data_IF_870730784348
#
_entry.id   IF_870730784348
#
_cell.length_a   1.000
_cell.length_b   1.000
_cell.length_c   1.000
_cell.angle_alpha   90.00
_cell.angle_beta   90.00
_cell.angle_gamma   90.00
#
_symmetry.space_group_name_H-M   'P 1'
#
loop_
_entity.id
_entity.type
_entity.pdbx_description
1 polymer ?
#
# COMPACT_ATOMS: atom_id res chain seq x y z
N UNK A 1 36.26 -3.49 45.87
CA UNK A 1 37.56 -2.51 46.37
C UNK A 1 37.66 -1.08 47.02
N UNK A 2 37.70 -1.06 48.18
CA UNK A 2 38.76 -0.45 49.20
C UNK A 2 38.46 0.86 49.24
N UNK A 3 38.23 2.08 49.60
CA UNK A 3 38.87 2.14 51.19
C UNK A 3 37.48 3.03 51.37
N UNK A 4 37.61 3.19 53.26
CA UNK A 4 37.00 3.94 53.68
C UNK A 4 38.54 5.11 54.31
N UNK A 5 38.20 5.91 54.42
CA UNK A 5 38.97 6.84 55.41
C UNK A 5 37.54 7.69 56.60
N UNK A 6 37.66 7.86 58.09
CA UNK A 6 37.63 8.71 58.76
C UNK A 6 38.62 9.84 58.90
N UNK A 7 38.12 10.86 59.67
CA UNK A 7 39.06 11.36 60.74
C UNK A 7 38.67 11.68 61.81
N UNK A 8 39.85 11.44 62.17
CA UNK A 8 40.43 11.56 63.74
C UNK A 8 40.38 12.35 64.43
N UNK A 9 39.81 13.13 65.66
CA UNK A 9 40.03 14.51 66.27
C UNK A 9 41.36 14.26 67.00
N UNK A 10 42.19 15.54 67.15
CA UNK A 10 43.16 15.41 68.33
C UNK A 10 43.69 17.02 68.92
N UNK A 11 43.27 17.27 69.60
CA UNK A 11 43.75 17.97 70.65
C UNK A 11 45.18 19.22 70.08
N UNK A 12 44.60 20.74 70.48
CA UNK A 12 45.08 21.72 70.31
C UNK A 12 45.56 22.21 71.77
N UNK A 13 46.77 22.43 71.85
CA UNK A 13 47.66 23.28 73.34
C UNK A 13 47.71 24.25 73.31
N UNK A 14 46.77 25.21 74.06
CA UNK A 14 47.00 26.14 74.70
C UNK A 14 47.65 26.70 75.88
N UNK A 15 48.86 27.09 75.65
CA UNK A 15 49.67 27.54 76.72
C UNK A 15 49.25 29.47 77.16
N UNK A 16 48.53 29.38 77.93
CA UNK A 16 48.17 30.60 78.81
C UNK A 16 49.14 30.62 79.70
N UNK A 17 50.31 31.60 79.85
CA UNK A 17 51.56 32.32 80.87
C UNK A 17 50.35 34.06 81.23
N UNK A 18 49.97 33.52 82.00
CA UNK A 18 49.19 34.54 83.05
C UNK A 18 50.48 35.89 83.16
N UNK A 19 49.66 37.17 82.45
CA UNK A 19 50.46 38.36 82.94
C UNK A 19 50.37 38.55 84.39
N UNK A 20 51.33 39.15 84.80
CA UNK A 20 50.76 39.22 86.55
C UNK A 20 50.43 40.92 86.90
N UNK A 21 49.13 40.59 87.19
CA UNK A 21 48.26 42.28 87.40
C UNK A 21 49.23 42.46 88.73
N UNK A 22 49.16 43.89 89.24
CA UNK A 22 49.88 44.56 89.95
C UNK A 22 48.95 44.33 91.31
N UNK A 23 49.75 44.22 92.75
CA UNK A 23 48.83 43.39 93.95
C UNK A 23 48.02 44.89 94.47
N UNK A 24 48.01 46.17 94.01
CA UNK A 24 46.95 47.06 94.24
C UNK A 24 45.54 46.90 93.40
N UNK A 25 45.47 46.88 92.21
CA UNK A 25 44.72 46.86 91.22
C UNK A 25 43.70 45.24 91.48
N UNK A 26 44.28 43.81 91.84
CA UNK A 26 43.92 42.89 92.95
C UNK A 26 42.48 43.49 93.96
N UNK A 27 43.25 44.19 94.87
CA UNK A 27 42.57 44.38 95.61
C UNK A 27 41.13 45.55 95.74
N UNK A 28 41.37 46.63 94.61
CA UNK A 28 40.62 47.19 94.23
C UNK A 28 39.46 46.80 93.14
N UNK A 29 40.37 45.64 92.58
CA UNK A 29 38.91 44.85 91.39
C UNK A 29 38.41 43.78 92.92
N UNK A 30 38.80 43.13 93.50
CA UNK A 30 37.43 42.26 94.60
C UNK A 30 36.84 43.02 95.42
N UNK A 31 36.94 44.42 95.88
CA UNK A 31 36.44 45.44 96.42
C UNK A 31 35.02 45.93 95.86
N UNK A 32 34.85 46.07 94.80
CA UNK A 32 34.03 46.43 93.68
C UNK A 32 33.15 45.51 92.85
N UNK A 33 33.55 44.69 92.56
CA UNK A 33 33.07 43.46 91.84
C UNK A 33 32.12 42.47 92.57
N UNK A 34 31.91 41.91 93.94
CA UNK A 34 31.76 41.32 94.96
C UNK A 34 31.10 39.96 94.85
N UNK A 35 31.86 39.28 93.55
CA UNK A 35 32.17 38.19 93.09
C UNK A 35 32.63 38.06 91.91
N UNK A 36 33.75 36.76 92.43
CA UNK A 36 35.01 36.07 91.82
C UNK A 36 34.10 35.66 90.43
N UNK A 37 33.87 36.11 89.28
CA UNK A 37 33.40 35.97 87.87
C UNK A 37 34.74 34.30 88.06
N UNK A 38 34.09 33.37 88.18
CA UNK A 38 34.87 31.66 88.15
C UNK A 38 35.29 31.46 86.32
N UNK A 39 35.85 32.03 86.05
CA UNK A 39 36.27 32.01 84.21
C UNK A 39 36.04 30.28 84.29
N UNK A 40 36.53 29.07 85.15
CA UNK A 40 36.13 28.16 84.87
C UNK A 40 34.85 27.54 84.48
N UNK A 41 33.75 27.92 85.36
CA UNK A 41 32.76 28.05 85.43
C UNK A 41 31.75 28.57 84.06
N UNK A 42 32.46 29.62 83.57
CA UNK A 42 31.79 30.01 82.28
C UNK A 42 32.58 29.58 81.29
N UNK A 43 33.77 29.07 81.31
CA UNK A 43 34.35 27.83 80.22
C UNK A 43 33.83 26.74 80.25
N UNK A 44 33.14 26.43 81.29
CA UNK A 44 32.55 24.63 81.78
C UNK A 44 31.40 25.19 80.48
N UNK A 45 30.51 26.35 80.93
CA UNK A 45 29.16 26.29 80.29
C UNK A 45 29.47 26.62 78.76
N UNK A 46 30.31 27.18 78.33
CA UNK A 46 30.27 27.82 76.39
C UNK A 46 30.95 25.93 76.18
N UNK A 47 31.60 25.35 76.65
CA UNK A 47 32.16 23.87 76.22
C UNK A 47 30.50 23.18 76.05
N UNK A 48 30.00 22.91 77.83
CA UNK A 48 28.72 22.20 77.73
C UNK A 48 27.88 22.32 76.60
N UNK A 49 27.41 23.95 76.23
CA UNK A 49 26.75 24.59 75.20
C UNK A 49 27.15 24.75 73.89
N UNK A 50 28.20 24.23 73.87
CA UNK A 50 28.64 23.62 72.19
C UNK A 50 28.95 22.27 72.20
N UNK A 51 29.12 21.44 72.66
CA UNK A 51 29.16 20.04 72.51
C UNK A 51 27.48 19.54 72.45
N UNK A 52 26.64 20.27 73.21
CA UNK A 52 25.05 20.34 73.17
C UNK A 52 24.57 20.49 72.19
N UNK A 53 25.17 21.37 70.65
CA UNK A 53 24.80 22.10 69.84
C UNK A 53 25.68 21.15 68.89
N UNK A 54 26.61 20.62 69.30
CA UNK A 54 27.44 19.28 68.22
C UNK A 54 26.49 18.17 67.85
N UNK A 55 26.21 18.01 69.24
CA UNK A 55 25.57 16.61 69.42
C UNK A 55 23.74 17.04 68.81
N UNK A 56 23.11 18.16 68.98
CA UNK A 56 21.98 18.38 68.38
C UNK A 56 22.33 18.26 66.62
N UNK A 57 23.02 19.49 66.04
CA UNK A 57 23.88 18.98 64.96
C UNK A 57 23.62 17.64 64.21
N UNK A 58 24.90 16.54 64.85
CA UNK A 58 24.90 15.19 64.54
C UNK A 58 23.71 14.36 64.65
N UNK A 59 23.15 14.33 65.92
CA UNK A 59 21.79 13.97 65.69
C UNK A 59 20.97 14.42 64.26
N UNK A 60 20.64 15.53 64.06
CA UNK A 60 20.12 15.80 62.81
C UNK A 60 20.14 15.89 61.94
N UNK A 61 22.25 15.34 61.23
CA UNK A 61 22.33 14.82 60.63
C UNK A 61 21.98 13.67 60.10
N UNK A 62 22.17 12.67 61.14
CA UNK A 62 22.05 11.27 61.36
C UNK A 62 20.53 11.09 61.02
N UNK A 63 19.71 12.15 61.34
CA UNK A 63 18.42 11.76 61.61
C UNK A 63 18.30 12.14 59.53
N UNK A 64 18.73 13.16 59.20
CA UNK A 64 18.55 13.34 57.72
C UNK A 64 19.17 12.32 57.04
N UNK A 65 20.33 11.80 56.92
CA UNK A 65 20.92 10.68 56.33
C UNK A 65 19.74 9.35 56.46
N UNK A 66 19.17 9.13 57.39
CA UNK A 66 18.59 8.01 57.37
C UNK A 66 17.13 8.34 56.36
N UNK A 67 16.61 9.01 56.79
CA UNK A 67 15.42 9.95 55.56
C UNK A 67 15.54 9.68 54.08
N UNK A 68 17.29 10.45 53.79
CA UNK A 68 17.25 10.27 52.55
C UNK A 68 18.06 9.06 52.38
N UNK A 69 18.34 7.76 52.75
CA UNK A 69 18.33 6.45 52.64
C UNK A 69 16.98 5.94 51.99
N UNK A 70 15.66 6.17 53.43
CA UNK A 70 14.68 5.78 52.78
C UNK A 70 13.92 5.80 51.62
N UNK A 71 14.18 7.21 51.32
CA UNK A 71 13.49 7.83 49.99
C UNK A 71 14.58 7.45 48.99
N UNK A 72 16.00 7.27 48.83
CA UNK A 72 16.22 6.30 47.64
C UNK A 72 15.91 5.11 47.55
N UNK A 73 15.80 4.75 48.53
CA UNK A 73 15.02 2.98 48.40
C UNK A 73 13.80 2.88 47.69
N UNK A 74 13.12 4.19 48.18
CA UNK A 74 12.14 4.30 47.73
C UNK A 74 11.83 4.29 46.16
N UNK A 75 12.43 5.76 45.86
CA UNK A 75 12.88 5.91 44.45
C UNK A 75 13.42 4.80 43.64
N UNK A 76 14.28 3.94 44.28
CA UNK A 76 14.89 2.94 43.45
C UNK A 76 13.98 1.43 43.49
N UNK A 77 13.23 1.41 44.04
CA UNK A 77 11.85 0.53 43.75
C UNK A 77 10.97 1.05 43.11
N UNK A 78 10.83 1.94 42.81
CA UNK A 78 9.72 2.34 42.06
C UNK A 78 10.23 2.92 40.86
N UNK A 79 11.76 3.23 40.59
CA UNK A 79 12.28 2.86 39.17
C UNK A 79 12.13 1.79 38.56
N UNK A 80 12.69 0.21 39.36
CA UNK A 80 12.82 -1.16 39.06
C UNK A 80 11.62 -1.37 39.12
N UNK A 81 10.55 -0.84 39.37
CA UNK A 81 8.49 -1.16 39.18
C UNK A 81 8.37 -1.02 37.79
N UNK A 82 8.72 0.43 37.24
CA UNK A 82 8.42 1.02 36.32
C UNK A 82 9.91 -0.15 35.08
N UNK A 83 10.52 -0.02 35.40
CA UNK A 83 11.13 -0.72 34.33
C UNK A 83 10.44 -2.12 34.19
N UNK A 84 10.31 -2.80 34.82
CA UNK A 84 9.63 -3.86 35.07
C UNK A 84 8.39 -4.00 33.96
N UNK A 85 7.57 -3.05 34.66
CA UNK A 85 6.54 -2.46 33.40
C UNK A 85 6.81 -2.46 32.41
N UNK A 86 7.86 -1.41 31.74
CA UNK A 86 8.02 -1.33 30.12
C UNK A 86 8.75 -2.70 30.07
N UNK A 87 9.55 -3.48 30.26
CA UNK A 87 9.73 -4.81 30.21
C UNK A 87 8.69 -5.83 29.91
N UNK A 88 7.76 -5.76 30.32
CA UNK A 88 7.08 -6.58 30.20
C UNK A 88 6.05 -6.05 28.78
N UNK A 89 5.15 -4.82 28.96
CA UNK A 89 4.84 -4.07 27.71
C UNK A 89 5.75 -4.39 26.43
N UNK A 90 6.78 -3.77 26.04
CA UNK A 90 7.49 -4.36 25.29
C UNK A 90 7.75 -5.99 25.16
N UNK A 91 7.58 -6.88 26.17
CA UNK A 91 7.64 -8.81 25.93
C UNK A 91 6.48 -9.04 24.77
N UNK A 92 5.00 -8.24 25.78
CA UNK A 92 3.42 -8.83 25.23
C UNK A 92 3.63 -8.04 23.69
N UNK A 93 3.97 -6.77 23.53
CA UNK A 93 4.04 -6.28 21.69
C UNK A 93 4.76 -7.21 21.07
N UNK A 94 6.02 -7.36 21.02
CA UNK A 94 6.55 -8.28 20.46
C UNK A 94 6.14 -9.69 20.52
N UNK A 95 5.25 -10.21 21.57
CA UNK A 95 4.84 -11.48 20.87
C UNK A 95 3.81 -11.40 20.37
N UNK A 96 3.13 -10.34 20.24
CA UNK A 96 1.61 -9.72 19.60
C UNK A 96 2.19 -9.72 18.21
N UNK A 97 3.63 -8.76 17.65
CA UNK A 97 4.05 -8.70 16.41
C UNK A 97 4.43 -9.91 15.77
N UNK A 98 4.85 -11.07 16.65
CA UNK A 98 5.59 -12.29 16.03
C UNK A 98 3.96 -13.08 15.56
N UNK A 99 2.74 -13.35 16.29
CA UNK A 99 1.61 -13.86 15.75
C UNK A 99 1.02 -13.33 14.72
N UNK A 100 1.11 -11.69 14.63
CA UNK A 100 0.67 -11.06 13.47
C UNK A 100 1.29 -11.34 12.06
N UNK A 101 3.15 -11.36 12.08
CA UNK A 101 3.46 -11.18 11.13
C UNK A 101 3.44 -12.90 10.74
N UNK A 102 2.94 -14.29 11.53
CA UNK A 102 3.32 -15.71 11.36
C UNK A 102 1.47 -15.71 10.78
N UNK A 103 0.45 -14.86 11.07
CA UNK A 103 -1.01 -14.78 10.17
C UNK A 103 -0.82 -14.37 9.18
N UNK A 104 0.39 -13.34 9.09
CA UNK A 104 0.55 -12.53 7.90
C UNK A 104 0.96 -13.75 6.67
N UNK A 105 2.06 -14.26 6.69
CA UNK A 105 2.81 -15.36 6.34
C UNK A 105 1.82 -16.58 5.77
N UNK A 106 1.24 -16.75 6.60
CA UNK A 106 0.15 -18.08 6.32
C UNK A 106 -0.91 -17.22 5.11
N UNK A 107 -1.18 -16.23 5.07
CA UNK A 107 -2.30 -15.59 4.56
C UNK A 107 -1.29 -15.16 2.71
N UNK A 108 -0.13 -15.00 2.76
CA UNK A 108 0.76 -14.79 1.60
C UNK A 108 0.65 -16.62 1.42
N UNK A 109 0.65 -17.51 2.33
CA UNK A 109 1.35 -18.57 1.10
C UNK A 109 0.47 -19.49 0.74
N UNK A 110 -1.49 -18.90 1.32
CA UNK A 110 -2.46 -19.40 0.99
C UNK A 110 -2.55 -18.49 -0.23
N UNK A 111 -3.12 -16.91 -0.45
CA UNK A 111 -3.03 -16.68 -1.54
C UNK A 111 -1.51 -16.61 -2.68
N UNK A 112 -1.03 -17.36 -2.78
CA UNK A 112 0.36 -17.79 -3.79
C UNK A 112 -0.28 -19.02 -4.40
N UNK A 113 -1.11 -19.75 -3.08
CA UNK A 113 -1.49 -21.20 -3.80
C UNK A 113 -2.87 -20.74 -4.49
N UNK A 114 -3.80 -20.02 -4.07
CA UNK A 114 -4.86 -19.48 -4.98
C UNK A 114 -4.33 -19.30 -6.22
N UNK A 115 -3.74 -18.02 -6.12
CA UNK A 115 -2.86 -17.28 -7.36
C UNK A 115 -2.57 -18.15 -8.78
N UNK A 116 -1.69 -19.18 -8.01
CA UNK A 116 -1.21 -20.41 -9.21
C UNK A 116 -2.37 -21.51 -9.20
N UNK A 117 -3.33 -21.67 -8.83
CA UNK A 117 -4.67 -22.51 -9.10
C UNK A 117 -5.61 -21.32 -10.08
N UNK A 118 -5.32 -20.11 -9.47
CA UNK A 118 -6.34 -19.52 -10.74
C UNK A 118 -5.27 -19.17 -12.32
N UNK A 119 -4.25 -19.47 -12.40
CA UNK A 119 -3.24 -19.34 -13.56
C UNK A 119 -3.45 -20.80 -14.35
N UNK A 120 -3.23 -21.60 -13.53
CA UNK A 120 -3.64 -22.86 -14.14
C UNK A 120 -5.21 -22.69 -14.72
N UNK A 121 -5.81 -22.49 -13.92
CA UNK A 121 -7.45 -22.19 -14.84
C UNK A 121 -7.69 -21.84 -15.86
N UNK A 122 -7.10 -20.64 -15.83
CA UNK A 122 -6.82 -19.75 -17.01
C UNK A 122 -6.08 -20.37 -18.19
N UNK A 123 -5.23 -20.89 -17.98
CA UNK A 123 -4.47 -21.48 -19.14
C UNK A 123 -5.16 -22.62 -19.66
N UNK A 124 -6.42 -23.04 -19.26
CA UNK A 124 -6.92 -24.14 -19.17
C UNK A 124 -8.35 -23.60 -19.94
N UNK A 125 -8.58 -22.57 -19.85
CA UNK A 125 -9.90 -21.68 -20.63
C UNK A 125 -9.21 -21.45 -21.63
N UNK A 126 -7.81 -21.18 -21.95
CA UNK A 126 -7.44 -20.21 -23.21
C UNK A 126 -7.15 -21.30 -23.47
N UNK A 127 -6.89 -22.64 -23.40
CA UNK A 127 -6.74 -24.12 -24.69
C UNK A 127 -7.81 -24.25 -24.71
N UNK A 128 -9.07 -24.37 -24.46
CA UNK A 128 -10.56 -24.37 -24.50
C UNK A 128 -11.09 -23.82 -25.36
N UNK A 129 -10.99 -22.29 -25.01
CA UNK A 129 -11.63 -21.23 -26.07
C UNK A 129 -10.72 -21.30 -27.67
N UNK A 130 -9.42 -22.15 -27.73
CA UNK A 130 -8.76 -21.56 -29.20
C UNK A 130 -9.48 -23.53 -29.54
N UNK A 131 -9.61 -24.47 -28.82
CA UNK A 131 -10.49 -25.60 -29.45
C UNK A 131 -11.80 -25.61 -30.05
N UNK A 132 -12.27 -24.52 -29.26
CA UNK A 132 -13.42 -23.89 -29.46
C UNK A 132 -13.34 -23.10 -30.58
N UNK A 133 -12.52 -22.31 -31.00
CA UNK A 133 -12.74 -21.27 -32.54
C UNK A 133 -12.01 -22.50 -33.30
N UNK A 134 -11.22 -23.54 -33.23
CA UNK A 134 -10.92 -24.24 -34.31
C UNK A 134 -12.11 -25.47 -34.39
N UNK A 135 -12.94 -25.86 -33.71
CA UNK A 135 -14.25 -26.60 -34.38
C UNK A 135 -15.17 -25.57 -35.06
N UNK A 136 -15.18 -23.97 -34.77
CA UNK A 136 -15.77 -23.04 -35.49
C UNK A 136 -15.41 -22.91 -36.67
N UNK A 137 -14.04 -22.74 -36.67
CA UNK A 137 -13.68 -22.76 -38.28
C UNK A 137 -13.74 -24.20 -39.20
N UNK A 138 -13.57 -25.07 -38.50
CA UNK A 138 -13.74 -26.09 -39.13
C UNK A 138 -15.28 -26.84 -39.48
N UNK A 139 -16.38 -26.52 -38.96
CA UNK A 139 -17.96 -26.45 -39.30
C UNK A 139 -18.02 -25.33 -40.19
N UNK A 140 -17.62 -24.01 -39.98
CA UNK A 140 -17.69 -22.96 -41.13
C UNK A 140 -16.89 -23.43 -42.82
N UNK A 141 -15.89 -24.23 -42.25
CA UNK A 141 -15.82 -24.46 -43.45
C UNK A 141 -16.26 -26.13 -44.19
N UNK A 142 -17.01 -26.94 -43.51
CA UNK A 142 -17.33 -27.94 -44.23
C UNK A 142 -18.94 -27.22 -44.41
N UNK A 143 -19.75 -26.61 -43.38
CA UNK A 143 -20.94 -25.79 -44.17
C UNK A 143 -20.59 -25.08 -45.51
N UNK A 144 -19.70 -24.30 -45.95
CA UNK A 144 -19.63 -23.37 -46.82
C UNK A 144 -19.14 -24.33 -48.06
N UNK A 145 -18.72 -25.57 -47.94
CA UNK A 145 -17.92 -26.57 -48.81
C UNK A 145 -19.73 -27.35 -49.21
N UNK A 146 -20.57 -28.00 -48.16
CA UNK A 146 -21.35 -28.31 -48.20
C UNK A 146 -22.78 -27.53 -49.42
N UNK A 147 -22.57 -26.41 -48.57
CA UNK A 147 -23.87 -25.32 -49.11
C UNK A 147 -23.33 -25.03 -51.06
N UNK A 148 -22.19 -24.98 -51.36
CA UNK A 148 -21.70 -24.93 -52.32
C UNK A 148 -21.94 -26.06 -53.16
N UNK A 149 -21.69 -27.09 -52.59
CA UNK A 149 -22.41 -28.52 -53.47
C UNK A 149 -23.50 -28.77 -53.87
N UNK A 150 -24.08 -28.25 -52.23
CA UNK A 150 -25.93 -28.17 -53.05
C UNK A 150 -26.03 -27.10 -53.76
N UNK A 151 -25.91 -25.97 -53.97
CA UNK A 151 -26.00 -25.01 -54.73
C UNK A 151 -25.52 -25.98 -56.37
N UNK A 152 -24.62 -26.01 -56.49
CA UNK A 152 -24.39 -26.51 -57.77
C UNK A 152 -24.95 -27.76 -58.03
N UNK A 153 -25.72 -28.68 -57.11
CA UNK A 153 -26.27 -29.63 -57.44
C UNK A 153 -28.03 -29.02 -57.79
N UNK A 154 -28.32 -28.16 -57.15
CA UNK A 154 -29.36 -27.33 -57.52
C UNK A 154 -29.47 -26.20 -58.95
N UNK A 155 -28.43 -25.94 -59.32
CA UNK A 155 -28.33 -25.19 -60.58
C UNK A 155 -28.19 -26.29 -61.98
N UNK A 156 -27.30 -27.24 -61.09
CA UNK A 156 -27.38 -28.72 -62.32
C UNK A 156 -29.07 -29.12 -62.74
N UNK A 157 -29.83 -29.06 -61.42
CA UNK A 157 -30.66 -29.82 -61.55
C UNK A 157 -32.03 -28.75 -62.49
N UNK A 158 -31.80 -27.58 -62.35
CA UNK A 158 -32.76 -26.30 -63.27
C UNK A 158 -32.20 -26.56 -64.69
N UNK A 159 -30.94 -26.70 -64.93
CA UNK A 159 -30.40 -26.46 -66.36
C UNK A 159 -30.69 -28.03 -67.08
N UNK A 160 -31.25 -28.77 -65.87
CA UNK A 160 -31.81 -30.42 -66.95
C UNK A 160 -32.94 -30.55 -67.13
N UNK A 161 -34.17 -30.01 -65.79
CA UNK A 161 -35.43 -29.33 -66.29
C UNK A 161 -35.94 -28.41 -67.20
N UNK A 162 -34.83 -27.47 -67.56
CA UNK A 162 -35.33 -26.38 -68.69
C UNK A 162 -34.87 -27.22 -69.84
N UNK A 163 -33.54 -27.98 -70.00
CA UNK A 163 -33.50 -28.60 -71.55
C UNK A 163 -34.74 -30.12 -71.41
N UNK A 164 -34.73 -30.38 -70.43
CA UNK A 164 -35.99 -31.39 -70.25
C UNK A 164 -37.75 -30.38 -70.93
N UNK A 165 -37.94 -29.54 -70.63
CA UNK A 165 -38.58 -28.73 -71.03
C UNK A 165 -38.56 -28.77 -72.30
N UNK A 166 -37.73 -28.03 -73.18
CA UNK A 166 -36.93 -27.70 -74.26
C UNK A 166 -37.30 -28.97 -75.07
N UNK A 167 -37.03 -29.99 -74.83
CA UNK A 167 -37.22 -31.03 -75.60
C UNK A 167 -38.44 -31.57 -75.46
N UNK A 168 -39.18 -31.73 -74.72
CA UNK A 168 -40.85 -32.07 -74.41
C UNK A 168 -41.47 -31.23 -75.33
N UNK A 169 -41.11 -30.02 -75.45
CA UNK A 169 -42.03 -29.17 -76.57
C UNK A 169 -41.33 -29.01 -77.81
N UNK A 170 -40.15 -29.48 -78.30
CA UNK A 170 -39.80 -29.89 -79.63
C UNK A 170 -40.69 -31.15 -80.42
N UNK A 171 -40.67 -32.06 -79.70
CA UNK A 171 -41.50 -33.35 -79.91
C UNK A 171 -42.89 -32.98 -81.08
N UNK A 172 -43.14 -33.68 -81.39
CA UNK A 172 -44.75 -33.93 -82.73
C UNK A 172 -45.95 -33.94 -81.33
N UNK A 173 -47.04 -33.48 -81.41
CA UNK A 173 -48.26 -33.12 -80.71
C UNK A 173 -48.21 -35.03 -80.53
N UNK A 174 -48.56 -35.85 -81.60
CA UNK A 174 -48.68 -36.75 -81.25
C UNK A 174 -48.26 -37.31 -80.43
N UNK A 175 -46.82 -37.54 -79.52
CA UNK A 175 -45.96 -37.94 -79.46
C UNK A 175 -46.58 -37.88 -77.74
N UNK A 176 -46.44 -39.25 -77.01
CA UNK A 176 -46.78 -39.42 -75.61
C UNK A 176 -46.15 -38.34 -74.17
N UNK A 177 -44.83 -37.91 -75.09
CA UNK A 177 -43.69 -37.36 -74.37
C UNK A 177 -43.52 -35.64 -74.60
N UNK A 178 -44.57 -35.49 -75.82
CA UNK A 178 -44.66 -34.01 -76.10
C UNK A 178 -45.53 -33.86 -74.60
N UNK A 179 -45.00 -32.60 -73.90
CA UNK A 179 -45.33 -31.28 -73.56
C UNK A 179 -45.27 -30.10 -73.43
N UNK A 180 -46.06 -29.21 -72.75
CA UNK A 180 -45.84 -27.63 -73.14
C UNK A 180 -47.03 -27.38 -71.57
N UNK A 181 -46.34 -26.28 -71.48
CA UNK A 181 -47.26 -25.33 -70.14
C UNK A 181 -48.61 -24.87 -71.29
N UNK A 182 -49.34 -24.47 -70.30
CA UNK A 182 -50.41 -23.92 -71.30
C UNK A 182 -50.14 -22.47 -71.53
N UNK A 183 -49.41 -21.77 -71.10
CA UNK A 183 -49.06 -20.45 -71.30
C UNK A 183 -48.24 -20.96 -72.53
N UNK A 184 -47.64 -21.21 -73.21
CA UNK A 184 -46.70 -21.51 -73.64
C UNK A 184 -47.52 -22.03 -75.05
N UNK A 185 -48.47 -22.73 -74.68
CA UNK A 185 -49.27 -23.16 -75.92
C UNK A 185 -50.17 -22.25 -76.54
N UNK A 186 -50.54 -21.15 -75.42
CA UNK A 186 -51.81 -19.98 -76.12
C UNK A 186 -50.81 -19.36 -77.04
N UNK A 187 -48.96 -19.19 -77.80
CA UNK A 187 -48.33 -18.58 -78.14
C UNK A 187 -48.02 -19.08 -79.42
N UNK A 188 -48.58 -20.18 -79.45
CA UNK A 188 -48.36 -20.75 -80.77
C UNK A 188 -49.30 -21.34 -81.76
N UNK A 189 -49.12 -20.96 -82.85
CA UNK A 189 -50.30 -20.78 -83.54
C UNK A 189 -49.55 -21.63 -84.68
N UNK A 190 -50.77 -23.34 -85.08
CA UNK A 190 -50.40 -24.77 -86.00
C UNK A 190 -50.42 -23.39 -87.44
N UNK A 191 -49.23 -23.62 -88.46
CA UNK A 191 -48.94 -23.24 -89.35
C UNK A 191 -49.45 -24.69 -90.86
N UNK A 192 -49.17 -25.96 -89.97
CA UNK A 192 -48.86 -27.20 -90.66
C UNK A 192 -47.80 -27.29 -91.44
N UNK A 193 -46.56 -26.71 -91.26
CA UNK A 193 -45.04 -27.04 -91.39
C UNK A 193 -44.70 -27.63 -90.33
N UNK A 194 -44.41 -29.08 -90.42
CA UNK A 194 -44.14 -29.46 -88.47
C UNK A 194 -42.64 -29.02 -88.30
N UNK A 195 -41.58 -28.28 -89.06
CA UNK A 195 -40.66 -27.81 -88.75
C UNK A 195 -40.46 -26.51 -88.38
N UNK A 196 -41.43 -25.79 -88.88
CA UNK A 196 -41.69 -24.01 -88.34
C UNK A 196 -42.77 -24.24 -86.76
N UNK A 197 -43.77 -25.00 -86.76
CA UNK A 197 -44.28 -24.98 -85.84
C UNK A 197 -43.29 -25.71 -84.70
N UNK A 198 -42.58 -26.65 -84.99
CA UNK A 198 -41.43 -27.09 -84.02
C UNK A 198 -40.88 -25.85 -83.27
N UNK A 199 -39.61 -25.19 -84.04
CA UNK A 199 -39.32 -24.36 -83.88
C UNK A 199 -40.25 -22.92 -83.02
N UNK A 200 -41.19 -22.89 -83.48
CA UNK A 200 -42.49 -22.03 -82.79
C UNK A 200 -42.54 -22.25 -80.94
N UNK A 201 -42.62 -23.54 -80.71
CA UNK A 201 -43.09 -24.56 -79.53
C UNK A 201 -41.96 -24.12 -78.71
N UNK A 202 -40.55 -24.58 -79.26
CA UNK A 202 -39.45 -24.06 -78.69
C UNK A 202 -39.20 -22.47 -78.47
N UNK A 203 -39.27 -22.11 -78.90
CA UNK A 203 -39.26 -20.04 -79.12
C UNK A 203 -40.32 -19.90 -77.89
N UNK A 204 -41.87 -20.34 -77.50
CA UNK A 204 -42.54 -19.81 -76.29
C UNK A 204 -42.05 -20.42 -75.50
N UNK A 205 -41.63 -21.50 -75.03
CA UNK A 205 -40.88 -22.38 -73.57
C UNK A 205 -39.22 -21.39 -73.64
N UNK A 206 -38.54 -21.04 -74.11
CA UNK A 206 -37.55 -20.22 -74.31
C UNK A 206 -37.62 -18.76 -73.45
N UNK A 207 -38.88 -18.41 -74.40
CA UNK A 207 -39.29 -16.79 -73.81
C UNK A 207 -39.69 -17.41 -72.58
N UNK A 208 -40.29 -17.56 -72.24
CA UNK A 208 -41.25 -18.02 -70.85
C UNK A 208 -40.20 -18.34 -69.68
N UNK A 209 -38.60 -18.99 -70.32
CA UNK A 209 -37.75 -19.40 -69.30
C UNK A 209 -36.77 -17.89 -68.92
N UNK A 210 -36.71 -17.31 -70.16
CA UNK A 210 -36.22 -16.01 -70.45
C UNK A 210 -36.64 -14.74 -68.97
N UNK A 211 -37.98 -14.84 -69.69
CA UNK A 211 -38.75 -14.08 -68.13
C UNK A 211 -38.66 -14.53 -67.08
N UNK A 212 -38.54 -15.62 -66.59
CA UNK A 212 -38.24 -16.33 -65.71
C UNK A 212 -36.92 -16.13 -65.05
N UNK A 213 -35.70 -16.19 -65.50
CA UNK A 213 -34.77 -15.90 -65.44
C UNK A 213 -34.12 -14.36 -64.97
N UNK A 214 -34.99 -13.54 -65.33
CA UNK A 214 -35.20 -12.42 -65.61
C UNK A 214 -35.63 -11.47 -64.16
N UNK A 215 -37.13 -12.35 -64.13
CA UNK A 215 -37.63 -12.57 -62.39
C UNK A 215 -36.87 -13.20 -61.13
N UNK A 216 -35.93 -14.11 -61.30
CA UNK A 216 -34.91 -14.29 -60.40
C UNK A 216 -33.97 -13.64 -60.58
N UNK A 217 -33.29 -12.84 -61.35
CA UNK A 217 -32.54 -11.72 -61.38
C UNK A 217 -32.57 -10.42 -60.17
N UNK A 218 -34.33 -10.06 -60.85
CA UNK A 218 -34.37 -8.87 -60.28
C UNK A 218 -34.32 -9.00 -58.53
N UNK A 219 -34.93 -10.60 -58.22
CA UNK A 219 -35.04 -10.54 -57.23
C UNK A 219 -33.61 -10.86 -56.12
N UNK A 220 -32.60 -11.24 -56.96
CA UNK A 220 -31.40 -11.29 -56.28
C UNK A 220 -30.76 -10.02 -56.27
N UNK A 221 -31.21 -8.90 -57.62
CA UNK A 221 -30.20 -7.99 -57.23
C UNK A 221 -31.28 -7.13 -56.04
N UNK A 222 -32.76 -7.38 -55.70
CA UNK A 222 -33.44 -6.48 -54.88
C UNK A 222 -32.44 -6.92 -53.49
N UNK A 223 -32.27 -8.23 -53.18
CA UNK A 223 -31.70 -8.80 -52.34
C UNK A 223 -30.44 -8.08 -51.84
N UNK A 224 -29.09 -8.38 -52.68
CA UNK A 224 -28.12 -7.73 -52.41
C UNK A 224 -28.07 -6.26 -52.57
N UNK A 225 -29.20 -5.68 -52.92
CA UNK A 225 -29.40 -4.23 -52.43
C UNK A 225 -29.88 -3.74 -51.16
N UNK A 226 -30.55 -4.77 -50.36
CA UNK A 226 -30.93 -4.74 -49.30
C UNK A 226 -29.61 -5.58 -48.28
N UNK A 227 -28.93 -5.66 -48.52
CA UNK A 227 -27.79 -6.14 -48.22
C UNK A 227 -26.83 -5.16 -47.63
N UNK A 228 -26.10 -4.52 -49.19
CA UNK A 228 -25.48 -3.63 -49.45
C UNK A 228 -26.15 -2.80 -48.46
N UNK A 229 -27.33 -2.07 -48.13
CA UNK A 229 -27.59 -0.87 -47.42
C UNK A 229 -27.82 -1.17 -45.64
N UNK A 230 -27.71 -2.66 -45.10
CA UNK A 230 -26.83 -2.90 -44.27
C UNK A 230 -25.94 -2.54 -43.33
N UNK A 231 -24.91 -3.55 -44.69
CA UNK A 231 -23.95 -3.42 -44.03
C UNK A 231 -23.25 -1.97 -44.14
N UNK A 232 -23.43 -1.15 -44.95
CA UNK A 232 -23.28 0.23 -45.00
C UNK A 232 -23.88 0.57 -43.59
N UNK A 233 -25.21 0.39 -43.27
CA UNK A 233 -25.60 0.85 -41.80
C UNK A 233 -24.44 0.60 -40.61
N UNK A 234 -23.87 -0.97 -40.64
CA UNK A 234 -23.32 -1.51 -39.94
C UNK A 234 -21.70 -0.50 -40.08
N UNK A 235 -20.93 -0.76 -41.22
CA UNK A 235 -20.15 0.36 -41.13
C UNK A 235 -19.70 1.34 -40.91
N UNK A 236 -21.18 1.94 -40.63
CA UNK A 236 -21.21 3.55 -40.29
C UNK A 236 -21.27 3.85 -38.97
N UNK A 237 -21.99 2.53 -38.39
CA UNK A 237 -22.15 2.50 -36.51
C UNK A 237 -20.30 2.02 -36.14
N UNK A 238 -20.23 1.36 -36.57
CA UNK A 238 -18.54 0.48 -36.10
C UNK A 238 -17.66 1.71 -36.30
N UNK A 239 -17.83 2.77 -37.46
CA UNK A 239 -17.03 4.43 -38.24
C UNK A 239 -17.00 5.00 -36.76
N UNK A 240 -18.32 5.06 -36.70
CA UNK A 240 -18.89 5.83 -35.01
C UNK A 240 -18.11 5.44 -33.71
N UNK A 241 -18.48 4.22 -33.67
CA UNK A 241 -17.72 3.46 -32.38
C UNK A 241 -16.23 4.30 -31.77
N UNK A 242 -15.86 3.40 -33.33
CA UNK A 242 -14.09 3.43 -33.03
C UNK A 242 -13.77 4.95 -33.29
N UNK A 243 -14.68 6.12 -33.60
CA UNK A 243 -14.24 7.68 -33.58
C UNK A 243 -14.63 7.73 -31.84
N UNK A 244 -15.80 7.47 -31.06
CA UNK A 244 -15.87 7.70 -30.13
C UNK A 244 -14.77 6.76 -29.07
N UNK A 245 -14.63 5.45 -29.21
CA UNK A 245 -13.55 4.55 -28.19
C UNK A 245 -12.19 5.29 -28.40
N UNK A 246 -11.87 5.95 -29.53
CA UNK A 246 -10.63 6.95 -29.77
C UNK A 246 -10.62 8.19 -29.16
N UNK A 247 -11.91 8.84 -29.06
CA UNK A 247 -12.15 9.97 -28.41
C UNK A 247 -11.26 9.46 -26.90
N UNK A 248 -12.41 8.51 -26.20
CA UNK A 248 -12.20 8.29 -24.60
C UNK A 248 -10.93 7.81 -24.42
N UNK A 249 -10.29 7.03 -25.47
CA UNK A 249 -8.71 6.51 -24.66
C UNK A 249 -7.63 7.47 -25.18
N UNK A 250 -7.94 8.37 -25.84
CA UNK A 250 -7.04 10.44 -25.59
C UNK A 250 -7.57 10.56 -24.07
N UNK A 251 -8.65 10.50 -23.82
CA UNK A 251 -8.84 11.40 -22.93
C UNK A 251 -8.18 10.54 -21.46
N UNK A 252 -8.33 8.77 -21.61
CA UNK A 252 -8.35 8.22 -20.30
C UNK A 252 -6.54 8.51 -20.64
N UNK A 253 -5.40 8.33 -21.66
CA UNK A 253 -4.18 8.77 -21.58
C UNK A 253 -4.19 10.12 -21.03
N UNK A 254 -4.23 10.86 -21.14
CA UNK A 254 -4.37 12.46 -20.62
C UNK A 254 -4.68 12.34 -19.00
N UNK A 255 -5.71 12.12 -18.95
CA UNK A 255 -5.86 11.62 -17.37
C UNK A 255 -4.71 10.97 -16.77
N UNK A 256 -4.12 9.63 -17.02
CA UNK A 256 -3.28 8.72 -16.99
C UNK A 256 -1.60 10.26 -16.93
N UNK A 257 -1.42 10.57 -17.13
CA UNK A 257 -0.54 11.20 -17.54
C UNK A 257 -0.24 12.47 -16.30
N UNK A 258 -1.92 13.16 -16.26
CA UNK A 258 -1.97 13.86 -14.90
C UNK A 258 -1.59 13.66 -13.52
N UNK A 259 -2.61 12.26 -13.25
CA UNK A 259 -1.83 11.41 -12.28
C UNK A 259 -0.82 10.56 -12.01
N UNK A 260 0.08 10.61 -13.29
CA UNK A 260 1.46 9.85 -13.26
C UNK A 260 2.37 12.03 -12.78
N UNK A 261 1.78 12.88 -13.14
CA UNK A 261 2.74 13.73 -12.69
C UNK A 261 2.39 14.27 -11.18
N UNK A 262 1.33 14.15 -11.08
CA UNK A 262 0.73 14.24 -9.38
C UNK A 262 1.33 13.13 -8.40
N UNK A 263 1.42 11.97 -8.58
CA UNK A 263 2.13 10.88 -8.06
C UNK A 263 3.49 11.08 -7.80
N UNK A 264 4.50 11.43 -9.02
CA UNK A 264 5.54 11.97 -8.57
C UNK A 264 5.63 13.50 -8.29
N UNK A 265 5.07 14.60 -8.11
CA UNK A 265 5.07 15.86 -7.03
C UNK A 265 4.78 15.45 -5.79
N UNK A 266 3.99 14.13 -4.87
CA UNK A 266 3.40 14.04 -4.24
C UNK A 266 4.95 12.58 -3.27
N UNK A 267 5.49 12.26 -4.45
CA UNK A 267 6.74 11.38 -3.85
C UNK A 267 8.15 12.40 -3.72
N UNK A 268 8.05 13.30 -4.40
CA UNK A 268 9.42 14.45 -3.99
C UNK A 268 8.82 15.24 -2.75
N UNK A 269 7.63 15.79 -2.66
CA UNK A 269 7.25 15.89 -1.12
C UNK A 269 7.32 15.31 -0.23
N UNK A 270 7.06 13.65 -0.26
CA UNK A 270 7.37 12.77 0.79
C UNK A 270 8.72 12.52 0.75
N UNK A 271 9.70 12.72 -0.03
CA UNK A 271 11.09 12.43 0.14
C UNK A 271 11.61 13.75 0.82
N UNK A 272 10.89 15.12 0.47
CA UNK A 272 11.44 16.26 1.52
C UNK A 272 11.03 16.35 2.93
N UNK A 273 10.02 15.62 3.42
CA UNK A 273 9.12 15.34 4.28
C UNK A 273 10.21 14.47 5.08
N UNK A 274 10.65 13.40 4.85
CA UNK A 274 11.38 12.49 5.23
C UNK A 274 12.98 13.18 5.23
N UNK A 275 13.45 13.71 4.52
CA UNK A 275 14.71 14.32 4.84
C UNK A 275 14.47 15.55 6.09
N UNK A 276 13.74 15.93 6.09
CA UNK A 276 13.76 17.54 7.08
C UNK A 276 13.21 16.86 8.22
N UNK A 277 12.50 15.63 8.52
CA UNK A 277 11.99 14.01 9.35
C UNK A 277 13.66 13.82 10.12
N UNK A 278 14.18 13.21 9.41
CA UNK A 278 15.72 13.06 9.60
C UNK A 278 16.81 14.06 10.30
N UNK A 279 16.84 15.66 9.18
CA UNK A 279 17.71 16.39 9.84
C UNK A 279 16.72 17.02 11.74
N UNK A 280 15.27 16.86 11.76
CA UNK A 280 15.10 17.39 12.91
C UNK A 280 15.57 15.82 13.92
N UNK A 281 15.14 14.56 13.72
CA UNK A 281 15.73 13.59 14.67
C UNK A 281 17.76 14.31 14.76
N UNK A 282 18.17 14.03 14.13
CA UNK A 282 19.83 14.65 14.50
C UNK A 282 20.15 15.45 15.26
N UNK A 283 19.21 16.54 14.72
CA UNK A 283 18.96 17.48 15.88
C UNK A 283 18.60 17.34 17.11
N UNK A 284 17.72 17.12 17.19
CA UNK A 284 17.17 15.91 18.81
C UNK A 284 18.30 15.24 19.43
N UNK A 285 18.74 14.40 18.86
CA UNK A 285 19.98 13.59 19.29
C UNK A 285 21.18 14.55 19.55
N UNK A 286 21.87 15.54 19.07
CA UNK A 286 22.70 16.09 19.20
C UNK A 286 22.55 17.64 20.49
N UNK A 287 21.42 17.65 20.85
CA UNK A 287 20.47 18.93 21.62
C UNK A 287 20.74 17.74 23.16
N UNK A 288 20.26 16.35 22.72
CA UNK A 288 20.21 15.51 23.89
C UNK A 288 21.52 14.75 24.30
N UNK A 289 22.35 15.05 23.73
CA UNK A 289 23.70 15.13 24.04
C UNK A 289 23.99 16.04 24.58
N UNK A 290 24.16 17.48 24.09
CA UNK A 290 24.48 18.95 24.91
C UNK A 290 23.75 18.41 26.26
N UNK A 291 22.83 18.39 26.17
CA UNK A 291 21.86 18.29 27.60
C UNK A 291 22.71 17.73 28.61
N UNK A 292 22.85 16.00 27.97
CA UNK A 292 23.53 15.24 29.13
C UNK A 292 24.68 15.44 29.44
N UNK A 293 25.70 15.91 28.44
CA UNK A 293 26.95 16.98 28.64
C UNK A 293 26.55 18.03 29.97
N UNK A 294 25.95 18.88 30.25
CA UNK A 294 25.72 20.20 30.48
C UNK A 294 25.18 19.28 31.94
N UNK A 295 24.28 18.12 31.93
CA UNK A 295 23.51 17.56 32.99
C UNK A 295 24.91 17.07 33.91
N UNK A 296 25.96 15.99 33.02
CA UNK A 296 27.14 15.57 34.26
C UNK A 296 28.37 17.16 34.57
N UNK A 297 28.26 17.85 33.37
CA UNK A 297 29.20 19.49 34.42
C UNK A 297 28.51 19.92 35.43
N UNK A 298 27.13 20.19 35.30
CA UNK A 298 26.33 20.89 36.42
C UNK A 298 26.32 19.74 37.81
N UNK A 299 26.70 18.49 37.10
CA UNK A 299 27.06 17.68 38.48
C UNK A 299 27.97 17.47 39.26
N UNK A 300 29.68 17.48 38.15
CA UNK A 300 30.67 17.28 38.43
C UNK A 300 30.75 18.93 39.28
N UNK A 301 30.31 20.65 39.30
CA UNK A 301 30.58 21.57 39.65
C UNK A 301 29.74 21.13 41.12
N UNK A 302 28.51 20.58 40.84
CA UNK A 302 28.13 20.71 42.43
C UNK A 302 28.93 20.00 43.44
N UNK A 303 29.45 18.61 42.99
CA UNK A 303 30.64 17.91 43.97
C UNK A 303 31.52 18.73 43.93
N UNK A 304 31.74 19.64 43.34
CA UNK A 304 33.68 20.55 43.73
C UNK A 304 33.01 21.38 44.45
N UNK A 305 31.77 22.22 44.32
CA UNK A 305 31.13 23.16 45.58
C UNK A 305 30.81 22.54 46.46
N UNK A 306 30.51 20.94 46.74
CA UNK A 306 30.03 20.27 47.83
C UNK A 306 31.39 20.06 48.39
N UNK A 307 32.86 19.61 48.29
CA UNK A 307 34.01 19.53 48.26
C UNK A 307 34.10 21.01 48.36
N UNK A 308 34.60 21.89 48.12
CA UNK A 308 34.88 23.20 48.64
C UNK A 308 34.39 23.85 50.02
N UNK A 309 33.28 23.76 49.70
CA UNK A 309 31.81 23.91 51.54
C UNK A 309 32.57 22.91 52.71
N UNK A 310 33.20 21.46 52.33
CA UNK A 310 33.75 20.96 52.86
C UNK A 310 35.25 21.25 53.31
N UNK A 311 35.61 21.94 52.80
CA UNK A 311 37.43 22.40 53.19
C UNK A 311 37.41 24.06 53.85
N UNK A 312 36.44 24.21 55.02
CA UNK A 312 36.90 25.48 55.15
C UNK A 312 38.29 25.29 55.96
N UNK A 313 39.27 26.31 55.92
CA UNK A 313 40.61 26.07 56.20
C UNK A 313 41.41 25.22 55.79
N UNK A 314 42.58 26.27 54.91
CA UNK A 314 44.09 26.27 55.11
C UNK A 314 44.70 27.14 54.72
N UNK A 315 44.84 28.18 55.11
CA UNK A 315 45.84 29.38 54.52
C UNK A 315 45.13 30.52 54.59
N UNK A 316 45.23 31.18 55.23
CA UNK A 316 45.18 33.15 55.71
C UNK A 316 46.75 33.00 55.82
N UNK A 317 47.22 33.57 54.98
CA UNK A 317 48.87 34.39 55.10
C UNK A 317 48.81 34.98 53.94
#
# INVERSE_FOLDING_TARGET
>A
MQSTASPSSSAGHGDSTSDSISPQMESYLSERTGGRIDQAVLQQQYSTQLEAKLRERDTYWEQKIEELKLSLASVQGEEAAAAQAVARTAQAEAAKAVLERDAAKRLVTELKTQLAAAERAQDRLDALNEELEQSRREWARERAELSGALSQAEARAADLADNLALLSAALPPENPHHHMEDDDKREVTPTGCADYDRVCRERAVLTRQLQEAKMALADVKTSWSGQIASLETQVARLSRQAGEEGSERRRVEIEKKELQEKLQSAAAELEKTKQNLANSEAKVVRLNGEVHSLALEVKSLRSAADHAAVSPSLYTI
#
